data_IF_513039399906
#
_entry.id   IF_513039399906
#
_cell.length_a   1.000
_cell.length_b   1.000
_cell.length_c   1.000
_cell.angle_alpha   90.00
_cell.angle_beta   90.00
_cell.angle_gamma   90.00
#
_symmetry.space_group_name_H-M   'P 1'
#
loop_
_entity.id
_entity.type
_entity.pdbx_description
1 polymer ?
#
# COMPACT_ATOMS: atom_id res chain seq x y z
N UNK A 1 7.48 -16.16 -7.64
CA UNK A 1 6.60 -15.18 -6.91
C UNK A 1 6.47 -13.44 -6.95
N UNK A 2 5.52 -13.22 -6.99
CA UNK A 2 5.26 -11.83 -7.61
C UNK A 2 4.44 -10.85 -6.42
N UNK A 3 4.61 -9.40 -6.56
CA UNK A 3 3.47 -8.78 -5.78
C UNK A 3 2.45 -8.51 -6.09
N UNK A 4 2.01 -8.76 -7.17
CA UNK A 4 0.79 -9.22 -8.41
C UNK A 4 -0.50 -9.47 -7.34
N UNK A 5 -1.29 -9.02 -7.51
CA UNK A 5 -2.82 -9.60 -6.42
C UNK A 5 -2.88 -9.00 -5.58
N UNK A 6 -4.05 -9.31 -4.33
CA UNK A 6 -4.32 -8.27 -3.59
C UNK A 6 -4.13 -9.22 -2.25
N UNK A 7 -3.91 -8.36 -1.62
CA UNK A 7 -3.27 -7.87 -0.04
C UNK A 7 -3.99 -7.93 0.60
N UNK A 8 -4.15 -8.44 2.02
CA UNK A 8 -5.25 -7.64 3.04
C UNK A 8 -4.09 -7.26 4.20
N UNK A 9 -4.10 -5.78 4.36
CA UNK A 9 -3.41 -5.65 5.50
C UNK A 9 -3.68 -5.86 6.73
N UNK A 10 -2.50 -6.57 7.72
CA UNK A 10 -3.11 -7.01 8.73
C UNK A 10 -1.97 -6.03 10.01
N UNK A 11 -1.49 -4.87 10.00
CA UNK A 11 -0.58 -4.32 10.58
C UNK A 11 -0.48 -2.93 10.21
N UNK A 12 -0.44 -1.97 10.78
CA UNK A 12 0.28 -0.57 10.16
C UNK A 12 1.10 -0.25 12.07
N UNK A 13 1.82 -0.43 11.90
CA UNK A 13 2.50 -0.76 13.35
C UNK A 13 2.57 0.98 13.64
N UNK A 14 2.64 1.68 12.92
CA UNK A 14 3.09 3.31 13.32
C UNK A 14 1.77 4.16 13.93
N UNK A 15 0.38 3.61 13.42
CA UNK A 15 -0.83 4.42 13.20
C UNK A 15 -1.65 3.47 14.20
N UNK A 16 -2.80 4.28 14.55
CA UNK A 16 -3.71 3.49 15.10
C UNK A 16 -4.91 2.96 13.80
N UNK A 17 -5.28 2.27 13.15
CA UNK A 17 -6.11 2.09 11.81
C UNK A 17 -6.69 1.71 11.93
N UNK A 18 -7.93 1.49 11.87
CA UNK A 18 -8.43 0.49 11.45
C UNK A 18 -8.48 -0.55 10.41
N UNK A 19 -7.91 -1.52 10.89
CA UNK A 19 -7.37 -2.70 9.70
C UNK A 19 -8.53 -4.07 8.81
N UNK A 20 -9.92 -3.62 9.84
CA UNK A 20 -10.99 -4.32 8.77
C UNK A 20 -11.61 -3.53 7.70
N UNK A 21 -10.97 -4.83 6.46
CA UNK A 21 -11.17 -4.73 5.11
C UNK A 21 -10.33 -3.73 4.32
N UNK A 22 -9.22 -3.59 5.58
CA UNK A 22 -7.38 -2.51 4.52
C UNK A 22 -7.18 -3.55 3.69
N UNK A 23 -6.73 -2.97 2.52
CA UNK A 23 -5.81 -3.95 1.44
C UNK A 23 -5.51 -3.09 0.54
N UNK A 24 -4.34 -3.75 -0.27
CA UNK A 24 -4.00 -2.81 -1.50
C UNK A 24 -3.64 -4.05 -2.35
N UNK A 25 -4.03 -3.57 -3.30
CA UNK A 25 -3.78 -4.39 -4.60
C UNK A 25 -3.39 -3.67 -5.86
N UNK A 26 -1.87 -4.95 -6.26
CA UNK A 26 -1.52 -4.55 -6.91
C UNK A 26 -1.78 -5.26 -8.50
N UNK A 27 -2.28 -4.47 -9.45
CA UNK A 27 -2.04 -4.86 -10.77
C UNK A 27 -0.71 -4.96 -11.61
N UNK A 28 -0.89 -4.89 -13.09
CA UNK A 28 0.22 -5.36 -14.31
C UNK A 28 0.60 -4.22 -14.23
N UNK A 29 -0.23 -2.88 -14.35
CA UNK A 29 0.88 -1.24 -14.24
C UNK A 29 -0.19 -0.08 -13.47
N UNK A 30 -0.75 -0.92 -12.55
CA UNK A 30 -0.89 -0.47 -11.56
C UNK A 30 -2.01 -0.68 -10.50
N UNK A 31 -2.92 0.18 -9.83
CA UNK A 31 -3.35 -1.22 -8.59
C UNK A 31 -4.41 0.03 -7.68
N UNK A 32 -4.25 -0.14 -6.26
CA UNK A 32 -5.30 0.51 -5.62
C UNK A 32 -4.72 0.19 -4.17
N UNK A 33 -5.28 0.92 -3.08
CA UNK A 33 -5.23 0.91 -1.84
C UNK A 33 -6.60 1.50 -1.34
N UNK A 34 -6.32 0.85 0.10
CA UNK A 34 -7.48 1.68 1.35
C UNK A 34 -7.31 1.13 2.79
N UNK A 35 -6.73 2.12 3.33
CA UNK A 35 -6.44 1.76 4.75
C UNK A 35 -7.26 3.08 5.55
N UNK A 36 -8.22 2.48 6.16
CA UNK A 36 -9.10 3.08 6.86
C UNK A 36 -9.88 4.44 6.36
N UNK A 37 -9.12 5.31 6.83
CA UNK A 37 -9.54 7.02 5.47
C UNK A 37 -8.94 7.49 4.62
N UNK A 38 -7.60 6.60 4.38
CA UNK A 38 -6.77 6.83 3.32
C UNK A 38 -7.22 5.77 2.47
N UNK A 39 -7.26 6.83 1.25
CA UNK A 39 -7.02 5.51 -0.46
C UNK A 39 -6.76 6.20 -1.29
N UNK A 40 -6.43 5.18 -2.49
CA UNK A 40 -5.55 5.52 -3.42
C UNK A 40 -5.57 4.87 -4.39
N UNK A 41 -4.96 5.54 -6.16
CA UNK A 41 -4.92 5.09 -7.13
C UNK A 41 -3.23 4.68 -7.03
N UNK A 42 -2.92 3.21 -7.54
CA UNK A 42 -1.30 3.34 -7.79
C UNK A 42 -1.14 3.75 -9.20
N UNK A 43 0.24 4.09 -9.11
CA UNK A 43 0.94 3.91 -10.50
C UNK A 43 1.92 3.41 -10.46
N UNK A 44 2.67 2.64 -11.19
CA UNK A 44 3.45 1.64 -10.90
C UNK A 44 3.96 0.43 -11.88
N UNK A 45 4.81 -0.19 -12.10
CA UNK A 45 4.82 -1.57 -12.50
C UNK A 45 5.72 -2.59 -11.48
N UNK A 46 4.72 -3.83 -11.03
CA UNK A 46 5.63 -4.28 -10.62
C UNK A 46 7.20 -5.03 -11.02
N UNK A 47 7.94 -5.44 -10.35
CA UNK A 47 9.72 -6.16 -10.24
C UNK A 47 9.44 -6.82 -9.54
N UNK A 48 8.91 -8.00 -10.19
CA UNK A 48 9.26 -9.70 -9.28
C UNK A 48 9.01 -9.28 -8.02
N UNK A 49 9.57 -9.73 -6.71
CA UNK A 49 8.82 -9.61 -5.48
C UNK A 49 9.13 -8.08 -4.75
N UNK A 50 9.23 -6.92 -6.00
CA UNK A 50 8.96 -5.81 -5.12
C UNK A 50 8.71 -4.57 -6.36
N UNK A 51 8.14 -3.51 -5.65
CA UNK A 51 7.24 -2.50 -6.35
C UNK A 51 8.25 -1.25 -5.95
N UNK A 52 8.26 -0.16 -6.64
CA UNK A 52 8.03 1.36 -6.07
C UNK A 52 7.24 1.57 -7.49
N UNK A 53 6.10 3.05 -6.41
CA UNK A 53 4.92 3.29 -6.77
C UNK A 53 5.15 4.47 -6.97
N UNK A 54 4.06 5.73 -7.28
CA UNK A 54 3.28 6.72 -7.11
C UNK A 54 1.60 6.16 -6.57
N UNK A 55 1.26 6.99 -5.93
CA UNK A 55 -0.17 6.99 -6.00
C UNK A 55 -0.53 8.52 -5.75
N UNK A 56 -1.90 8.50 -6.14
CA UNK A 56 -3.21 9.23 -5.38
C UNK A 56 -4.63 9.12 -5.27
N UNK A 57 -4.89 10.18 -4.01
CA UNK A 57 -6.41 9.97 -3.95
C UNK A 57 -7.02 10.83 -2.67
N UNK A 58 -7.71 10.32 -1.53
CA UNK A 58 -8.03 11.20 -0.37
C UNK A 58 -7.60 10.34 0.71
N UNK A 59 -7.63 11.12 1.47
CA UNK A 59 -7.16 10.50 3.23
C UNK A 59 -8.51 11.56 4.12
N UNK A 60 -9.49 11.05 4.46
CA UNK A 60 -10.55 11.78 5.15
C UNK A 60 -11.24 13.00 4.32
N UNK A 61 -11.56 12.43 3.17
CA UNK A 61 -11.87 13.43 1.90
C UNK A 61 -11.65 14.53 1.30
N UNK A 62 -9.94 14.56 2.18
CA UNK A 62 -9.07 15.50 1.59
C UNK A 62 -7.97 15.06 0.62
N UNK A 63 -7.70 15.70 -0.74
CA UNK A 63 -7.08 15.33 -1.68
C UNK A 63 -5.48 14.73 -1.08
N UNK A 64 -4.75 13.70 -1.26
CA UNK A 64 -3.98 13.30 -0.77
C UNK A 64 -2.91 12.50 -2.13
N UNK A 65 -1.81 12.49 -2.34
CA UNK A 65 -0.94 11.72 -3.03
C UNK A 65 1.07 11.85 -2.42
N UNK A 66 1.36 10.91 -2.91
CA UNK A 66 2.75 10.75 -2.88
C UNK A 66 3.88 9.39 -3.32
N UNK A 67 4.34 8.72 -2.97
CA UNK A 67 5.08 7.58 -3.51
C UNK A 67 4.67 6.46 -2.40
N UNK A 68 5.51 5.29 -2.71
CA UNK A 68 5.18 4.15 -1.68
C UNK A 68 6.01 2.79 -2.41
N UNK A 69 6.09 1.69 -1.83
CA UNK A 69 7.03 0.34 -1.96
C UNK A 69 6.51 -0.60 -1.47
N UNK A 70 6.45 -1.96 -1.88
CA UNK A 70 6.33 -2.92 -1.27
C UNK A 70 7.26 -3.75 -1.37
N UNK A 71 7.52 -5.03 -1.04
CA UNK A 71 8.77 -5.72 -1.08
C UNK A 71 8.41 -7.38 -0.47
N UNK A 72 8.14 -7.94 -0.79
CA UNK A 72 7.59 -10.03 -0.57
C UNK A 72 8.99 -10.46 0.18
N UNK A 73 8.16 -11.14 1.24
CA UNK A 73 9.21 -11.11 2.15
C UNK A 73 9.12 -12.95 2.24
N UNK A 74 10.46 -13.55 2.72
CA UNK A 74 10.73 -14.89 2.71
C UNK A 74 9.09 -15.89 3.63
N UNK A 75 8.98 -15.03 4.02
CA UNK A 75 7.97 -16.23 5.02
C UNK A 75 6.48 -15.85 4.22
N UNK A 76 6.50 -14.69 3.18
CA UNK A 76 5.14 -14.63 2.39
C UNK A 76 4.26 -13.61 2.34
N UNK A 77 4.84 -12.90 3.12
CA UNK A 77 4.18 -11.60 3.64
C UNK A 77 4.32 -10.34 2.71
N UNK A 78 4.06 -9.54 3.07
CA UNK A 78 4.18 -7.83 1.79
C UNK A 78 4.56 -7.09 2.91
N UNK A 79 5.59 -6.25 3.11
CA UNK A 79 5.75 -5.25 4.02
C UNK A 79 6.34 -4.23 2.89
N UNK A 80 5.27 -2.60 3.16
CA UNK A 80 5.63 -1.72 2.45
C UNK A 80 5.78 -0.30 2.96
N UNK A 81 5.65 0.54 2.81
CA UNK A 81 4.97 2.05 3.18
C UNK A 81 4.61 2.46 2.12
N UNK A 82 3.40 3.46 2.56
CA UNK A 82 2.97 4.70 1.92
C UNK A 82 3.36 5.83 2.30
N UNK A 83 3.96 7.04 1.60
CA UNK A 83 4.65 8.19 2.21
C UNK A 83 3.90 8.91 1.39
N UNK A 84 3.36 9.86 1.91
CA UNK A 84 2.14 11.28 1.97
C UNK A 84 3.32 12.31 1.41
N UNK A 85 2.67 12.83 0.27
CA UNK A 85 3.38 14.27 -0.19
C UNK A 85 3.44 14.90 1.44
N UNK A 86 3.07 15.32 2.64
CA UNK A 86 2.91 15.93 3.32
C UNK A 86 4.12 15.46 4.79
N UNK A 87 5.00 14.68 4.12
CA UNK A 87 6.54 14.00 4.48
C UNK A 87 5.84 12.73 5.86
N UNK A 88 4.37 12.55 6.19
CA UNK A 88 4.16 11.14 6.60
C UNK A 88 4.12 9.88 6.71
N UNK A 89 5.13 9.03 6.56
CA UNK A 89 5.31 7.84 5.87
C UNK A 89 4.70 6.76 7.38
N UNK A 90 3.58 5.57 6.53
CA UNK A 90 2.55 4.93 6.42
C UNK A 90 3.59 3.45 6.07
N UNK A 91 3.88 2.68 7.19
CA UNK A 91 4.84 1.65 7.22
C UNK A 91 3.24 0.17 7.55
N UNK A 92 3.17 -0.69 6.46
CA UNK A 92 2.48 -2.07 6.65
C UNK A 92 3.37 -2.91 6.36
N UNK A 93 2.23 -3.95 6.92
CA UNK A 93 2.15 -5.22 6.77
C UNK A 93 1.23 -5.64 6.27
N UNK A 94 1.33 -6.46 5.02
CA UNK A 94 0.12 -7.82 4.58
C UNK A 94 0.25 -8.91 4.41
N UNK A 95 -1.01 -9.77 4.17
CA UNK A 95 -0.94 -10.99 3.72
C UNK A 95 -1.69 -11.21 2.35
N UNK A 96 -1.52 -12.51 1.73
CA UNK A 96 -2.62 -12.97 0.99
C UNK A 96 -3.83 -13.76 1.82
#
# INVERSE_FOLDING_TARGET
>A
MSVQGRWRVIEIPDYDMALSGAYILFGKNGGEFAFDCLTGSINGACEGDAVDFTWEGNDEMEPASGRGWAELQDDGSLEGEICLDNGDDIAFIARR
#
